data_IF_285594289703
#
_entry.id   IF_285594289703
#
_cell.length_a   1.000
_cell.length_b   1.000
_cell.length_c   1.000
_cell.angle_alpha   90.00
_cell.angle_beta   90.00
_cell.angle_gamma   90.00
#
_symmetry.space_group_name_H-M   'P 1'
#
loop_
_entity.id
_entity.type
_entity.pdbx_description
1 polymer ?
#
# COMPACT_ATOMS: atom_id res chain seq x y z
N UNK A 1 -28.56 -8.90 34.33
CA UNK A 1 -29.34 -8.72 32.91
C UNK A 1 -29.36 -7.33 32.61
N UNK A 2 -28.44 -6.65 31.56
CA UNK A 2 -28.36 -5.28 31.19
C UNK A 2 -29.98 -5.34 30.09
N UNK A 3 -30.80 -3.95 30.66
CA UNK A 3 -31.88 -4.41 29.64
C UNK A 3 -31.70 -4.26 27.85
N UNK A 4 -32.65 -4.78 27.38
CA UNK A 4 -32.31 -4.73 26.21
C UNK A 4 -32.39 -3.43 25.17
N UNK A 5 -32.72 -2.86 25.53
CA UNK A 5 -33.22 -1.18 25.44
C UNK A 5 -32.10 -0.70 25.41
N UNK A 6 -31.08 -0.85 26.41
CA UNK A 6 -29.38 -0.31 26.23
C UNK A 6 -29.01 -0.51 26.06
N UNK A 7 -28.60 -1.77 25.13
CA UNK A 7 -27.85 -2.12 23.95
C UNK A 7 -28.29 -1.56 22.71
N UNK A 8 -29.79 -1.59 22.25
CA UNK A 8 -30.33 -0.66 20.83
C UNK A 8 -29.84 0.59 21.10
N UNK A 9 -29.56 1.45 22.04
CA UNK A 9 -29.05 2.73 22.15
C UNK A 9 -28.39 3.23 22.13
N UNK A 10 -27.14 2.30 22.80
CA UNK A 10 -25.71 2.25 22.69
C UNK A 10 -24.94 2.16 21.09
N UNK A 11 -25.35 0.71 20.52
CA UNK A 11 -25.55 0.27 19.30
C UNK A 11 -25.65 1.86 18.48
N UNK A 12 -26.48 2.65 18.41
CA UNK A 12 -27.14 3.91 17.79
C UNK A 12 -26.44 4.92 18.03
N UNK A 13 -25.60 4.71 19.33
CA UNK A 13 -24.61 6.18 19.56
C UNK A 13 -23.28 5.91 19.08
N UNK A 14 -22.89 4.31 18.58
CA UNK A 14 -22.02 3.96 18.02
C UNK A 14 -21.96 3.83 16.51
N UNK A 15 -22.96 3.83 15.91
CA UNK A 15 -24.10 3.98 14.26
C UNK A 15 -23.66 5.73 14.20
N UNK A 16 -24.12 6.18 15.63
CA UNK A 16 -24.23 7.84 14.63
C UNK A 16 -22.93 8.96 14.99
N UNK A 17 -22.19 7.91 15.72
CA UNK A 17 -20.31 8.40 15.58
C UNK A 17 -19.53 7.93 14.96
N UNK A 18 -20.20 6.83 13.92
CA UNK A 18 -19.40 6.70 12.21
C UNK A 18 -19.51 7.32 11.57
N UNK A 19 -21.23 8.10 11.34
CA UNK A 19 -21.69 9.08 10.47
C UNK A 19 -21.10 10.31 10.74
N UNK A 20 -19.83 10.77 11.96
CA UNK A 20 -19.52 12.08 12.22
C UNK A 20 -18.35 11.98 11.38
N UNK A 21 -17.79 11.07 11.01
CA UNK A 21 -16.34 11.05 10.46
C UNK A 21 -16.21 11.36 9.14
N UNK A 22 -16.36 11.60 8.15
CA UNK A 22 -16.62 12.02 6.81
C UNK A 22 -16.26 10.32 5.66
N UNK A 23 -16.52 9.62 6.21
CA UNK A 23 -16.25 8.09 5.66
C UNK A 23 -17.46 8.39 5.41
N UNK A 24 -17.58 7.56 4.01
CA UNK A 24 -18.87 7.03 3.34
C UNK A 24 -19.70 5.72 4.09
N UNK A 25 -20.73 6.05 4.58
CA UNK A 25 -21.14 4.97 5.41
C UNK A 25 -21.17 3.37 4.85
N UNK A 26 -20.84 3.62 3.61
CA UNK A 26 -20.94 2.63 2.21
C UNK A 26 -19.35 1.79 2.21
N UNK A 27 -18.47 2.47 2.57
CA UNK A 27 -16.72 1.74 2.58
C UNK A 27 -16.83 1.06 4.11
N UNK A 28 -17.52 0.76 5.20
CA UNK A 28 -17.34 0.26 6.08
C UNK A 28 -18.30 -0.78 6.11
N UNK A 29 -18.09 -1.77 6.50
CA UNK A 29 -18.98 -3.41 6.57
C UNK A 29 -19.06 -3.48 8.00
N UNK A 30 -20.04 -3.42 8.53
CA UNK A 30 -20.37 -3.98 10.10
C UNK A 30 -20.97 -5.55 9.58
N UNK A 31 -20.67 -6.07 10.50
CA UNK A 31 -20.81 -7.60 10.34
C UNK A 31 -20.70 -7.77 12.02
N UNK A 32 -21.89 -8.88 12.57
CA UNK A 32 -21.78 -9.65 13.66
C UNK A 32 -21.73 -11.27 13.77
N UNK A 33 -20.20 -11.26 14.44
CA UNK A 33 -19.47 -12.55 13.63
C UNK A 33 -19.89 -13.73 14.92
N UNK A 34 -20.32 -13.47 15.93
CA UNK A 34 -21.38 -14.21 16.59
C UNK A 34 -22.40 -13.42 17.79
N UNK A 35 -23.17 -13.97 18.93
CA UNK A 35 -23.67 -13.28 20.01
C UNK A 35 -22.75 -12.22 20.92
N UNK A 36 -21.88 -12.58 20.77
CA UNK A 36 -20.53 -11.82 21.52
C UNK A 36 -20.12 -11.10 20.99
N UNK A 37 -19.79 -11.44 19.43
CA UNK A 37 -18.24 -10.08 18.45
C UNK A 37 -18.85 -9.60 17.57
N UNK A 38 -18.29 -8.33 17.24
CA UNK A 38 -18.64 -8.02 16.16
C UNK A 38 -17.65 -7.29 15.55
N UNK A 39 -17.86 -7.30 14.18
CA UNK A 39 -16.71 -6.56 13.03
C UNK A 39 -16.89 -5.26 12.64
N UNK A 40 -16.17 -4.45 12.29
CA UNK A 40 -16.17 -3.19 11.51
C UNK A 40 -14.49 -3.79 10.55
N UNK A 41 -15.23 -3.78 9.07
CA UNK A 41 -14.06 -3.93 8.11
C UNK A 41 -14.10 -2.72 7.05
N UNK A 42 -13.00 -1.97 7.16
CA UNK A 42 -13.35 -1.46 5.80
C UNK A 42 -13.23 -1.84 4.31
N UNK A 43 -14.06 -1.21 3.16
CA UNK A 43 -14.24 -2.27 2.20
C UNK A 43 -12.75 -2.72 1.26
N UNK A 44 -13.09 -3.69 1.14
CA UNK A 44 -11.56 -4.40 0.09
C UNK A 44 -10.48 -4.80 0.77
N UNK A 45 -10.24 -4.05 1.79
CA UNK A 45 -8.75 -4.09 2.52
C UNK A 45 -8.86 -4.67 3.93
N UNK A 46 -7.35 -5.51 4.08
CA UNK A 46 -6.67 -5.70 5.43
C UNK A 46 -7.67 -5.21 6.69
N UNK A 47 -8.03 -4.25 6.87
CA UNK A 47 -8.02 -3.32 8.54
C UNK A 47 -9.39 -3.85 8.79
N UNK A 48 -8.99 -4.41 10.12
CA UNK A 48 -10.41 -4.80 10.78
C UNK A 48 -10.23 -4.38 12.21
N UNK A 49 -11.61 -4.09 12.66
CA UNK A 49 -11.93 -3.94 14.23
C UNK A 49 -12.53 -4.90 14.81
N UNK A 50 -12.55 -5.51 15.72
CA UNK A 50 -13.35 -6.65 16.52
C UNK A 50 -13.53 -6.37 17.89
N UNK A 51 -14.83 -6.09 17.82
CA UNK A 51 -15.13 -5.75 19.48
C UNK A 51 -15.73 -7.09 20.21
N UNK A 52 -15.17 -7.76 21.50
CA UNK A 52 -16.10 -8.68 21.90
C UNK A 52 -16.30 -8.30 23.49
N UNK A 53 -18.00 -8.47 23.29
CA UNK A 53 -18.63 -8.31 24.54
C UNK A 53 -18.18 -9.60 25.52
N UNK A 54 -17.45 -9.70 26.67
CA UNK A 54 -17.63 -10.62 27.81
C UNK A 54 -18.89 -10.61 28.51
N UNK A 55 -18.99 -12.07 28.87
CA UNK A 55 -19.73 -13.03 29.34
C UNK A 55 -20.15 -12.55 30.86
N UNK A 56 -19.18 -12.24 31.43
CA UNK A 56 -19.05 -12.22 32.78
C UNK A 56 -19.23 -10.47 33.53
N UNK A 57 -18.62 -9.80 32.87
CA UNK A 57 -18.37 -8.72 33.48
C UNK A 57 -18.48 -7.28 32.63
N UNK A 58 -20.07 -6.72 32.90
CA UNK A 58 -20.48 -6.16 31.62
C UNK A 58 -20.31 -4.13 31.56
N UNK A 59 -19.55 -4.66 32.36
CA UNK A 59 -18.78 -3.22 32.44
C UNK A 59 -17.25 -2.69 31.70
N UNK A 60 -16.67 -4.21 31.05
CA UNK A 60 -15.79 -4.11 30.74
C UNK A 60 -15.95 -4.79 29.59
N UNK A 61 -15.31 -4.28 28.18
CA UNK A 61 -15.23 -5.01 27.30
C UNK A 61 -13.42 -5.08 26.40
N UNK A 62 -13.33 -6.58 25.44
CA UNK A 62 -12.42 -6.79 25.07
C UNK A 62 -12.07 -6.34 23.60
N UNK A 63 -11.78 -5.95 23.04
CA UNK A 63 -11.44 -5.19 21.39
C UNK A 63 -9.86 -5.62 21.59
N UNK A 64 -9.92 -6.33 19.97
CA UNK A 64 -8.71 -6.33 18.60
C UNK A 64 -8.98 -5.36 17.50
N UNK A 65 -7.92 -4.95 17.01
CA UNK A 65 -7.84 -4.34 16.02
C UNK A 65 -6.53 -4.78 15.35
N UNK A 66 -6.47 -4.51 14.20
CA UNK A 66 -5.74 -5.10 12.43
C UNK A 66 -5.29 -3.77 12.62
N UNK A 67 -3.74 -3.49 12.06
CA UNK A 67 -3.41 -2.37 11.54
C UNK A 67 -2.86 -2.74 9.74
N UNK A 68 -3.77 -2.31 8.87
CA UNK A 68 -3.08 -2.75 7.65
C UNK A 68 -2.86 -1.43 7.21
N UNK A 69 -1.73 -0.46 6.51
CA UNK A 69 -1.74 0.21 5.57
C UNK A 69 -0.39 -0.40 4.33
N UNK A 70 -0.67 0.49 3.50
CA UNK A 70 0.72 -0.12 2.43
C UNK A 70 1.60 0.46 3.05
N UNK A 71 1.99 1.55 3.88
CA UNK A 71 3.12 1.61 4.39
C UNK A 71 3.55 1.07 5.53
N UNK A 72 2.88 0.52 6.29
CA UNK A 72 2.83 0.08 8.18
C UNK A 72 2.91 -1.46 8.29
N UNK A 73 4.00 -2.20 8.63
CA UNK A 73 3.78 -3.30 9.09
C UNK A 73 2.13 -3.55 9.22
N UNK A 74 1.83 -4.68 8.95
CA UNK A 74 0.44 -5.14 9.93
C UNK A 74 0.77 -5.42 11.44
N UNK A 75 0.47 -4.81 12.31
CA UNK A 75 0.08 -5.08 13.80
C UNK A 75 -1.49 -5.46 14.07
N UNK A 76 -1.51 -6.24 14.93
CA UNK A 76 -2.41 -6.65 15.63
C UNK A 76 -2.49 -5.92 17.06
N UNK A 77 -3.25 -5.43 17.59
CA UNK A 77 -3.67 -4.94 19.08
C UNK A 77 -4.54 -6.05 19.38
N UNK A 78 -3.97 -6.76 20.71
CA UNK A 78 -5.22 -7.25 21.42
C UNK A 78 -5.12 -6.82 22.91
N UNK A 79 -6.48 -6.07 23.31
CA UNK A 79 -6.45 -4.68 24.62
C UNK A 79 -7.79 -5.31 25.25
N UNK A 80 -7.64 -5.61 26.64
CA UNK A 80 -8.56 -6.56 27.59
C UNK A 80 -8.76 -5.50 28.74
N UNK A 81 -10.45 -5.85 28.92
CA UNK A 81 -10.69 -4.99 30.24
C UNK A 81 -10.96 -3.53 30.35
N UNK A 82 -11.37 -3.34 29.32
CA UNK A 82 -11.36 -1.58 28.66
C UNK A 82 -13.39 -0.94 29.20
N UNK A 83 -13.33 -0.35 29.56
CA UNK A 83 -15.05 0.26 30.00
C UNK A 83 -14.96 0.90 28.05
N UNK A 84 -16.68 1.29 27.65
CA UNK A 84 -17.11 0.87 26.57
C UNK A 84 -16.61 2.30 25.55
N UNK A 85 -16.59 3.39 26.78
CA UNK A 85 -16.00 4.23 26.51
C UNK A 85 -14.58 4.87 25.80
N UNK A 86 -13.82 3.72 26.31
CA UNK A 86 -12.20 3.78 26.02
C UNK A 86 -12.60 2.77 24.52
N UNK A 87 -13.07 2.28 24.25
CA UNK A 87 -13.65 0.65 23.58
C UNK A 87 -13.46 2.24 21.62
N UNK A 88 -14.68 3.54 22.42
CA UNK A 88 -15.17 4.00 21.71
C UNK A 88 -14.29 5.34 21.19
N UNK A 89 -13.33 5.65 22.15
CA UNK A 89 -12.09 6.24 21.83
C UNK A 89 -11.44 5.63 20.74
N UNK A 90 -10.68 4.25 20.93
CA UNK A 90 -9.94 3.06 20.24
C UNK A 90 -10.03 2.80 19.25
N UNK A 91 -12.10 2.90 18.58
CA UNK A 91 -12.52 3.20 17.72
C UNK A 91 -12.41 3.90 16.64
N UNK A 92 -12.57 5.11 17.36
CA UNK A 92 -12.26 6.48 16.98
C UNK A 92 -10.80 6.88 16.41
N UNK A 93 -10.13 6.70 16.94
CA UNK A 93 -8.45 6.33 16.94
C UNK A 93 -8.36 5.66 15.57
N UNK A 94 -8.95 4.48 15.89
CA UNK A 94 -8.87 3.54 14.07
C UNK A 94 -8.91 4.09 13.10
N UNK A 95 -10.53 4.73 13.10
CA UNK A 95 -10.69 4.90 12.19
C UNK A 95 -10.03 6.33 11.21
N UNK A 96 -9.25 6.95 12.56
CA UNK A 96 -8.93 8.43 11.94
C UNK A 96 -7.10 8.33 11.84
N UNK A 97 -6.57 6.94 12.65
CA UNK A 97 -5.42 6.85 11.91
C UNK A 97 -4.80 5.83 11.25
N UNK A 98 -5.80 4.94 10.53
CA UNK A 98 -5.35 3.58 9.80
C UNK A 98 -6.55 3.73 8.59
N UNK A 99 -7.83 3.66 9.28
CA UNK A 99 -9.20 3.83 7.76
C UNK A 99 -8.56 4.75 6.61
N UNK A 100 -8.64 6.12 7.84
CA UNK A 100 -8.26 7.15 6.63
C UNK A 100 -6.87 7.54 6.34
N UNK A 101 -5.80 7.11 6.97
CA UNK A 101 -4.69 7.27 5.81
C UNK A 101 -4.39 6.02 5.03
N UNK A 102 -4.95 4.92 5.28
CA UNK A 102 -5.02 3.88 3.68
C UNK A 102 -5.95 4.58 2.86
N UNK A 103 -6.86 5.12 3.24
CA UNK A 103 -7.27 5.76 1.96
C UNK A 103 -7.15 6.99 1.31
N UNK A 104 -6.10 7.61 1.84
CA UNK A 104 -5.62 8.45 1.75
C UNK A 104 -4.01 8.18 0.75
N UNK A 105 -3.75 6.69 1.43
CA UNK A 105 -2.24 6.24 0.68
C UNK A 105 -3.31 5.80 -1.06
N UNK A 106 -4.04 4.59 -0.53
CA UNK A 106 -4.95 4.18 -2.07
C UNK A 106 -5.47 5.80 -3.03
N UNK A 107 -5.84 6.66 -2.17
CA UNK A 107 -5.79 7.83 -3.34
C UNK A 107 -5.35 8.80 -3.83
N UNK A 108 -3.62 8.25 -3.13
CA UNK A 108 -2.71 9.17 -3.44
C UNK A 108 -2.09 8.82 -4.50
N UNK A 109 -1.59 9.93 -5.82
CA UNK A 109 -1.19 9.51 -7.09
C UNK A 109 0.56 8.76 -6.56
N UNK A 110 0.35 7.51 -7.51
CA UNK A 110 1.55 6.55 -7.26
C UNK A 110 2.90 7.70 -7.93
N UNK A 111 3.35 7.40 -6.87
CA UNK A 111 4.81 8.31 -6.90
C UNK A 111 5.96 8.30 -8.09
N UNK A 112 5.71 7.34 -8.61
CA UNK A 112 6.36 7.13 -9.86
C UNK A 112 5.58 7.58 -11.61
N UNK A 113 3.99 7.53 -11.15
CA UNK A 113 3.40 8.60 -11.62
C UNK A 113 3.86 10.15 -12.08
N UNK A 114 3.48 10.38 -10.54
CA UNK A 114 4.20 11.65 -10.21
C UNK A 114 5.77 12.36 -10.67
N UNK A 115 6.50 11.30 -10.59
CA UNK A 115 7.90 11.44 -11.32
C UNK A 115 7.77 11.37 -12.84
N UNK A 116 7.13 10.78 -13.75
CA UNK A 116 7.18 10.93 -14.84
C UNK A 116 6.06 11.99 -15.43
N UNK A 117 5.11 12.36 -14.62
CA UNK A 117 4.55 13.76 -15.46
C UNK A 117 5.09 15.24 -14.71
N UNK A 118 6.36 14.79 -13.75
CA UNK A 118 6.92 16.06 -13.57
C UNK A 118 8.35 16.14 -14.36
N UNK A 119 8.49 15.26 -15.14
CA UNK A 119 9.50 15.36 -15.99
C UNK A 119 9.33 16.18 -17.30
N UNK A 120 10.71 17.69 -17.14
CA UNK A 120 10.51 18.38 -18.49
C UNK A 120 11.77 17.67 -19.34
N UNK A 121 11.34 17.97 -20.84
CA UNK A 121 12.60 17.68 -22.41
C UNK A 121 13.93 17.64 -21.63
N UNK A 122 14.09 18.96 -21.52
CA UNK A 122 15.16 19.63 -20.76
C UNK A 122 16.39 19.61 -19.87
N UNK A 123 15.73 17.93 -19.17
CA UNK A 123 16.29 17.43 -17.99
C UNK A 123 17.42 17.06 -17.97
N UNK A 124 18.56 17.55 -18.59
CA UNK A 124 20.31 17.07 -17.92
C UNK A 124 21.37 16.86 -19.23
N UNK A 125 21.99 16.65 -19.14
CA UNK A 125 23.39 16.00 -19.52
C UNK A 125 23.85 14.98 -18.85
N UNK A 126 24.16 14.64 -17.65
CA UNK A 126 24.21 14.08 -16.72
C UNK A 126 24.30 12.44 -17.15
N UNK A 127 25.57 12.17 -17.25
CA UNK A 127 25.36 10.39 -18.17
C UNK A 127 26.10 9.79 -16.81
N UNK A 128 25.73 8.30 -16.69
CA UNK A 128 26.23 7.51 -16.34
C UNK A 128 27.53 7.11 -16.19
N UNK A 129 27.94 6.64 -15.28
CA UNK A 129 29.43 6.65 -15.44
C UNK A 129 29.87 4.90 -15.33
N UNK A 130 30.93 4.62 -16.04
CA UNK A 130 31.12 3.20 -16.42
C UNK A 130 30.26 2.02 -15.13
N UNK A 131 30.93 2.19 -13.98
CA UNK A 131 30.77 1.79 -12.73
C UNK A 131 28.82 1.70 -12.45
N UNK A 132 28.61 2.45 -12.67
CA UNK A 132 27.08 2.54 -12.39
C UNK A 132 26.01 1.71 -13.52
N UNK A 133 27.18 1.51 -14.84
CA UNK A 133 25.79 1.07 -16.24
C UNK A 133 26.62 -0.63 -15.76
N UNK A 134 27.68 -0.61 -15.52
CA UNK A 134 27.84 -2.28 -15.36
C UNK A 134 27.01 -2.31 -13.82
N UNK A 135 26.86 -1.81 -12.84
CA UNK A 135 25.88 -2.20 -11.74
C UNK A 135 24.21 -2.46 -12.90
N UNK A 136 23.75 -1.25 -13.20
CA UNK A 136 22.72 -1.51 -13.35
C UNK A 136 22.23 -2.67 -14.71
N UNK A 137 23.22 -2.86 -15.43
CA UNK A 137 23.08 -3.95 -16.65
C UNK A 137 23.05 -5.17 -15.57
N UNK A 138 23.65 -5.70 -14.64
CA UNK A 138 23.82 -6.59 -13.93
C UNK A 138 22.21 -7.08 -13.30
N UNK A 139 22.10 -5.63 -12.92
CA UNK A 139 20.27 -5.76 -12.27
C UNK A 139 19.29 -5.97 -13.31
N UNK A 140 19.66 -5.42 -14.27
CA UNK A 140 18.24 -5.84 -15.46
C UNK A 140 18.26 -6.88 -16.09
N UNK A 141 19.50 -7.59 -16.17
CA UNK A 141 20.04 -9.37 -16.72
C UNK A 141 19.11 -10.01 -15.83
N UNK A 142 19.25 -9.90 -13.96
CA UNK A 142 18.74 -11.03 -13.33
C UNK A 142 17.06 -10.63 -12.87
N UNK A 143 16.82 -9.25 -13.73
CA UNK A 143 14.97 -8.92 -13.31
C UNK A 143 13.90 -10.08 -14.05
N UNK A 144 14.17 -10.85 -15.13
CA UNK A 144 13.50 -11.46 -15.59
C UNK A 144 13.59 -13.03 -14.64
N UNK A 145 14.61 -13.10 -14.41
CA UNK A 145 14.41 -14.34 -13.21
C UNK A 145 13.89 -14.06 -12.20
N UNK A 146 14.21 -12.99 -11.43
CA UNK A 146 12.86 -11.63 -10.30
C UNK A 146 11.86 -12.06 -10.47
N UNK A 147 11.66 -11.60 -11.77
CA UNK A 147 9.64 -11.37 -11.82
C UNK A 147 9.30 -13.19 -11.67
N UNK A 148 9.76 -13.76 -12.15
CA UNK A 148 9.39 -15.26 -12.71
C UNK A 148 9.71 -15.93 -11.27
N UNK A 149 10.44 -15.91 -10.68
CA UNK A 149 9.93 -16.16 -9.02
C UNK A 149 9.06 -15.90 -8.09
N UNK A 150 8.27 -14.27 -8.61
CA UNK A 150 7.51 -13.91 -7.76
C UNK A 150 5.93 -14.30 -8.63
N UNK A 151 5.72 -14.70 -10.09
CA UNK A 151 4.53 -14.45 -10.59
C UNK A 151 4.92 -15.18 -11.99
N UNK A 152 3.65 -15.83 -12.25
CA UNK A 152 3.30 -16.31 -13.95
C UNK A 152 3.37 -15.08 -14.63
N UNK A 153 4.01 -15.37 -15.55
CA UNK A 153 3.87 -14.46 -16.91
C UNK A 153 3.25 -15.23 -18.18
N UNK A 154 2.71 -14.74 -18.69
CA UNK A 154 2.42 -15.17 -19.98
C UNK A 154 3.57 -15.50 -21.02
N UNK A 155 3.69 -15.50 -22.06
CA UNK A 155 5.05 -16.29 -22.25
C UNK A 155 5.11 -14.71 -23.44
N UNK A 156 4.05 -14.61 -24.29
CA UNK A 156 4.33 -13.03 -24.91
C UNK A 156 4.44 -11.86 -24.33
N UNK A 157 4.14 -11.76 -23.09
CA UNK A 157 4.57 -10.58 -21.88
C UNK A 157 6.14 -11.35 -21.49
N UNK A 158 6.33 -12.24 -21.25
CA UNK A 158 8.13 -11.68 -21.09
C UNK A 158 8.71 -11.66 -22.54
N UNK A 159 8.24 -12.16 -23.42
CA UNK A 159 9.29 -11.44 -24.74
C UNK A 159 9.38 -10.13 -25.03
N UNK A 160 8.26 -9.72 -24.39
CA UNK A 160 8.10 -8.15 -24.73
C UNK A 160 8.83 -7.88 -23.82
N UNK A 161 8.89 -7.89 -22.24
CA UNK A 161 10.03 -7.71 -21.52
C UNK A 161 11.12 -7.40 -21.59
N UNK A 162 11.83 -8.96 -22.23
CA UNK A 162 13.23 -9.09 -22.25
C UNK A 162 13.73 -7.93 -23.62
N UNK A 163 13.01 -8.12 -24.75
CA UNK A 163 13.24 -6.60 -25.45
C UNK A 163 13.24 -5.52 -24.94
N UNK A 164 12.02 -4.66 -24.23
CA UNK A 164 12.84 -3.48 -23.64
C UNK A 164 13.62 -3.20 -22.55
N UNK A 165 14.17 -4.23 -21.61
CA UNK A 165 15.46 -4.17 -21.08
C UNK A 165 16.60 -4.46 -21.90
N UNK A 166 16.45 -4.72 -22.90
CA UNK A 166 17.62 -4.93 -24.21
C UNK A 166 17.61 -3.26 -24.29
N UNK A 167 16.83 -2.59 -24.76
CA UNK A 167 16.71 -1.25 -25.04
C UNK A 167 16.90 -0.34 -23.98
N UNK A 168 16.69 -0.52 -23.04
CA UNK A 168 17.15 -0.13 -21.25
C UNK A 168 18.17 -0.11 -21.43
N UNK A 169 19.25 -0.98 -21.36
CA UNK A 169 20.67 -1.58 -21.40
C UNK A 169 21.19 -1.10 -22.33
N UNK A 170 20.71 -0.25 -23.48
CA UNK A 170 21.12 0.11 -24.81
C UNK A 170 21.08 1.31 -24.53
N UNK A 171 20.28 1.86 -23.71
CA UNK A 171 19.92 3.60 -23.68
C UNK A 171 20.91 4.08 -22.69
N UNK A 172 21.28 3.07 -21.72
CA UNK A 172 22.52 3.56 -20.12
C UNK A 172 23.50 3.97 -20.59
N UNK A 173 24.16 4.32 -22.20
CA UNK A 173 25.23 4.13 -22.65
C UNK A 173 25.13 5.29 -23.46
N UNK A 174 23.78 5.95 -24.24
CA UNK A 174 23.77 6.74 -24.89
C UNK A 174 22.48 7.59 -24.49
N UNK A 175 22.07 7.84 -23.50
CA UNK A 175 20.90 8.81 -22.85
C UNK A 175 21.37 9.26 -21.68
N UNK A 176 20.78 10.56 -21.48
CA UNK A 176 21.24 10.99 -19.90
C UNK A 176 20.69 10.23 -18.39
N UNK A 177 21.31 10.29 -17.50
CA UNK A 177 20.38 9.63 -16.60
C UNK A 177 18.74 10.05 -16.68
N UNK A 178 18.46 10.86 -16.45
CA UNK A 178 16.89 11.32 -16.19
C UNK A 178 16.27 10.70 -17.31
N UNK A 179 16.17 11.19 -18.56
CA UNK A 179 15.73 10.48 -19.68
C UNK A 179 15.29 9.11 -19.44
N UNK A 180 16.56 7.87 -19.33
CA UNK A 180 16.64 6.86 -18.87
C UNK A 180 15.97 6.58 -17.79
N UNK A 181 16.02 7.44 -16.41
CA UNK A 181 14.84 7.16 -15.53
C UNK A 181 13.24 7.28 -15.64
N UNK A 182 13.16 8.19 -16.63
CA UNK A 182 11.60 7.96 -17.47
C UNK A 182 11.34 6.97 -18.02
N UNK A 183 12.48 6.36 -18.88
CA UNK A 183 11.60 5.30 -19.75
C UNK A 183 11.95 4.13 -19.03
N UNK A 184 12.69 3.93 -18.17
CA UNK A 184 12.48 3.12 -16.74
C UNK A 184 11.39 2.75 -16.21
N UNK A 185 10.67 4.06 -15.23
CA UNK A 185 9.78 4.45 -14.55
C UNK A 185 8.54 3.65 -15.70
N UNK A 186 8.30 4.13 -17.20
CA UNK A 186 7.43 4.26 -17.99
C UNK A 186 7.32 2.63 -18.30
N UNK A 187 8.56 1.64 -18.23
CA UNK A 187 8.33 0.33 -18.52
C UNK A 187 7.91 -0.55 -17.45
N UNK A 188 8.47 0.11 -15.91
CA UNK A 188 7.39 -0.50 -15.25
C UNK A 188 5.74 -0.08 -14.35
N UNK A 189 5.69 0.86 -14.57
CA UNK A 189 4.26 1.66 -14.80
C UNK A 189 3.30 1.10 -15.44
N UNK A 190 3.67 0.87 -17.05
CA UNK A 190 2.89 0.23 -18.05
C UNK A 190 2.95 -1.36 -18.05
N UNK A 191 4.67 -1.64 -18.83
CA UNK A 191 4.56 -2.92 -18.81
C UNK A 191 4.89 -4.02 -18.25
N UNK A 192 5.43 -4.18 -16.97
CA UNK A 192 5.49 -4.82 -15.88
C UNK A 192 4.17 -5.27 -15.14
N UNK A 193 3.71 -3.76 -14.99
CA UNK A 193 2.14 -3.69 -14.28
C UNK A 193 1.58 -4.28 -15.46
N UNK A 194 1.24 -4.61 -16.63
CA UNK A 194 0.24 -4.82 -17.69
C UNK A 194 0.97 -6.49 -17.36
N UNK A 195 1.77 -7.18 -17.61
CA UNK A 195 2.51 -8.45 -17.08
C UNK A 195 1.86 -9.29 -16.06
N UNK A 196 1.86 -8.27 -15.09
CA UNK A 196 1.92 -8.54 -12.92
C UNK A 196 0.36 -8.94 -12.89
N UNK A 197 -0.11 -8.34 -12.84
CA UNK A 197 -1.48 -7.33 -12.60
C UNK A 197 -1.76 -7.95 -10.52
N UNK A 198 -0.42 -7.64 -10.23
CA UNK A 198 -0.56 -8.06 -8.34
C UNK A 198 -0.24 -7.35 -8.07
N UNK A 199 -0.81 -6.34 -6.94
CA UNK A 199 -0.56 -5.01 -6.14
C UNK A 199 1.02 -5.50 -5.03
N UNK A 200 1.03 -6.87 -4.95
CA UNK A 200 2.30 -7.21 -3.73
C UNK A 200 3.32 -7.23 -4.36
N UNK A 201 3.50 -8.02 -5.83
CA UNK A 201 4.20 -8.48 -6.64
C UNK A 201 4.82 -7.16 -7.64
N UNK A 202 4.46 -5.93 -7.39
CA UNK A 202 4.64 -4.66 -7.65
C UNK A 202 5.29 -3.92 -7.25
N UNK A 203 4.95 -3.87 -5.90
CA UNK A 203 5.75 -3.22 -5.03
C UNK A 203 6.92 -4.27 -4.49
N UNK A 204 7.22 -5.31 -4.95
CA UNK A 204 8.80 -5.94 -5.05
C UNK A 204 9.02 -5.17 -5.91
N UNK A 205 8.66 -5.30 -7.30
CA UNK A 205 9.10 -4.52 -8.08
C UNK A 205 10.45 -3.17 -8.14
N UNK A 206 9.02 -2.48 -8.01
CA UNK A 206 9.26 -1.16 -7.32
C UNK A 206 10.69 -0.96 -6.15
N UNK A 207 10.66 -1.82 -5.42
CA UNK A 207 11.50 -2.24 -4.56
C UNK A 207 12.67 -2.51 -5.07
N UNK A 208 12.93 -3.48 -5.81
CA UNK A 208 14.20 -3.95 -6.38
C UNK A 208 14.76 -2.89 -7.47
N UNK A 209 13.97 -2.48 -8.45
CA UNK A 209 14.19 -1.36 -9.16
C UNK A 209 14.81 0.24 -8.42
N UNK A 210 14.44 0.42 -7.34
CA UNK A 210 14.71 1.68 -6.28
C UNK A 210 16.43 1.15 -5.62
N UNK A 211 16.71 0.03 -5.50
CA UNK A 211 17.70 -0.53 -4.89
C UNK A 211 18.63 -0.04 -6.16
N UNK A 212 18.22 -0.87 -7.51
CA UNK A 212 19.18 -1.22 -8.19
C UNK A 212 19.75 0.47 -8.88
N UNK A 213 18.60 1.50 -8.84
CA UNK A 213 19.18 3.04 -9.37
C UNK A 213 18.94 3.94 -8.31
N UNK A 214 18.42 4.00 -7.21
CA UNK A 214 17.90 4.75 -6.76
C UNK A 214 19.65 5.35 -5.66
N UNK A 215 20.84 4.59 -6.17
CA UNK A 215 22.12 5.36 -5.38
C UNK A 215 22.60 6.30 -6.90
N UNK A 216 22.40 6.04 -7.92
CA UNK A 216 22.87 6.38 -9.14
C UNK A 216 21.86 7.16 -9.82
N UNK A 217 20.80 7.74 -9.03
CA UNK A 217 19.72 8.96 -9.75
C UNK A 217 18.90 9.46 -8.05
N UNK A 218 19.93 10.88 -8.09
CA UNK A 218 19.93 11.39 -6.50
C UNK A 218 18.30 11.90 -6.57
N UNK A 219 17.30 12.17 -7.35
CA UNK A 219 15.80 12.22 -7.40
C UNK A 219 15.10 11.38 -7.11
N UNK A 220 15.24 9.72 -6.90
CA UNK A 220 14.27 8.70 -6.82
C UNK A 220 14.22 8.71 -5.02
N UNK A 221 15.20 9.37 -4.16
CA UNK A 221 15.14 9.54 -2.90
C UNK A 221 13.83 10.32 -2.40
N UNK A 222 13.39 11.21 -3.13
CA UNK A 222 12.14 12.35 -2.63
C UNK A 222 10.84 11.21 -3.47
N UNK A 223 11.06 10.15 -4.18
CA UNK A 223 10.33 9.56 -4.64
C UNK A 223 9.51 8.68 -3.38
N UNK A 224 11.10 7.77 -2.22
CA UNK A 224 10.62 7.39 -1.60
C UNK A 224 9.55 8.05 -0.32
N UNK A 225 10.12 9.24 -0.47
CA UNK A 225 9.80 9.68 1.35
C UNK A 225 7.67 10.09 0.91
N UNK A 226 7.27 9.52 -0.60
CA UNK A 226 6.27 9.30 -0.75
C UNK A 226 5.06 8.48 -1.12
N UNK A 227 6.29 7.35 -1.35
CA UNK A 227 6.01 5.78 -1.62
C UNK A 227 5.42 5.30 0.13
N UNK A 228 4.86 4.46 -0.09
CA UNK A 228 3.90 4.33 1.24
C UNK A 228 5.20 2.89 1.96
#
# INVERSE_FOLDING_TARGET
>A
MMKPEFRKQEQKKFIEKVATLKLSPQELIFEKRDEKSYQFRYLDSGIVFIMNLPTERFDKITYEYTLYTPTRKRVTYLDKDYYLTDVLNNFEKWLKEHVLVYKNEMTAPDPWQIFVANFSENDGYEKFTAEEIEYIEAGLDNFPKFLLQKSTIHPDKQIYILDEIKELKKDLHNKPKRKWAKRLTLFIIEEVWDAVKDQLVMNEVKKYFFQLVGKSLEYLPKILTLLP
#
